data_IF_414079979710
#
_entry.id   IF_414079979710
#
_cell.length_a   1.000
_cell.length_b   1.000
_cell.length_c   1.000
_cell.angle_alpha   90.00
_cell.angle_beta   90.00
_cell.angle_gamma   90.00
#
_symmetry.space_group_name_H-M   'P 1'
#
loop_
_entity.id
_entity.type
_entity.pdbx_description
1 polymer ?
#
# COMPACT_ATOMS: atom_id res chain seq x y z
N UNK A 1 21.12 3.04 -4.10
CA UNK A 1 19.73 2.06 -3.74
C UNK A 1 18.51 2.70 -5.17
N UNK A 2 18.29 1.67 -6.20
CA UNK A 2 17.40 1.72 -7.30
C UNK A 2 16.25 1.28 -6.77
N UNK A 3 15.01 2.24 -6.21
CA UNK A 3 14.42 2.15 -6.34
C UNK A 3 13.02 2.12 -7.16
N UNK A 4 11.97 1.02 -7.06
CA UNK A 4 10.90 0.77 -8.03
C UNK A 4 9.08 0.63 -7.11
N UNK A 5 8.96 2.01 -7.90
CA UNK A 5 7.65 2.14 -7.00
C UNK A 5 6.10 1.89 -8.28
N UNK A 6 5.55 0.64 -7.90
CA UNK A 6 4.38 0.43 -8.13
C UNK A 6 3.20 0.61 -7.50
N UNK A 7 2.16 1.28 -8.43
CA UNK A 7 0.96 1.51 -7.86
C UNK A 7 0.00 0.19 -8.34
N UNK A 8 -0.69 -0.96 -7.89
CA UNK A 8 -1.69 -2.04 -8.40
C UNK A 8 -3.01 -0.94 -8.56
N UNK A 9 -3.29 -1.12 -9.48
CA UNK A 9 -4.62 -0.84 -9.72
C UNK A 9 -5.93 -2.00 -10.92
N UNK A 10 -7.08 -2.20 -10.46
CA UNK A 10 -8.06 -3.01 -10.92
C UNK A 10 -9.52 -2.09 -11.32
N UNK A 11 -10.49 -2.77 -12.30
CA UNK A 11 -11.49 -2.31 -12.08
C UNK A 11 -12.15 -2.53 -11.27
N UNK A 12 -12.07 -4.34 -10.92
CA UNK A 12 -12.75 -5.24 -10.23
C UNK A 12 -12.44 -4.83 -8.93
N UNK A 13 -13.52 -3.91 -8.43
CA UNK A 13 -13.10 -4.05 -6.52
C UNK A 13 -14.74 -4.85 -6.25
N UNK A 14 -14.46 -5.68 -5.40
CA UNK A 14 -16.17 -6.51 -5.04
C UNK A 14 -16.87 -5.26 -4.01
N UNK A 15 -16.10 -4.51 -3.44
CA UNK A 15 -16.64 -3.63 -2.41
C UNK A 15 -17.05 -2.22 -2.61
N UNK A 16 -16.18 -1.76 -4.04
CA UNK A 16 -16.58 -0.27 -4.58
C UNK A 16 -16.11 -0.55 -5.94
N UNK A 17 -17.20 -1.04 -7.43
CA UNK A 17 -16.52 -1.28 -8.47
C UNK A 17 -15.79 -0.22 -9.00
N UNK A 18 -15.30 0.08 -10.31
CA UNK A 18 -13.95 1.24 -10.81
C UNK A 18 -13.94 1.98 -9.88
N UNK A 19 -13.07 1.77 -8.76
CA UNK A 19 -12.73 2.34 -7.76
C UNK A 19 -11.87 3.49 -8.18
N UNK A 20 -10.62 2.66 -9.01
CA UNK A 20 -9.57 3.59 -9.13
C UNK A 20 -9.54 4.94 -10.04
N UNK A 21 -11.17 5.15 -10.85
CA UNK A 21 -11.09 5.93 -11.89
C UNK A 21 -12.36 6.59 -11.44
N UNK A 22 -12.77 6.47 -9.95
CA UNK A 22 -14.14 7.20 -9.20
C UNK A 22 -13.57 8.66 -8.99
N UNK A 23 -14.30 9.70 -9.54
CA UNK A 23 -13.61 11.17 -9.57
C UNK A 23 -13.67 11.80 -7.96
N UNK A 24 -12.54 11.92 -7.77
CA UNK A 24 -12.39 12.74 -6.25
C UNK A 24 -12.34 14.38 -6.59
N UNK A 25 -12.90 15.13 -6.32
CA UNK A 25 -12.19 16.60 -6.95
C UNK A 25 -12.31 16.69 -8.43
N UNK A 26 -13.07 16.43 -8.91
CA UNK A 26 -13.40 16.32 -10.74
C UNK A 26 -11.98 15.34 -11.00
N UNK A 27 -11.16 14.92 -9.90
CA UNK A 27 -9.94 13.90 -10.62
C UNK A 27 -10.00 12.47 -10.28
N UNK A 28 -9.99 11.78 -11.42
CA UNK A 28 -9.57 10.09 -10.92
C UNK A 28 -8.86 9.76 -9.38
N UNK A 29 -9.28 9.02 -8.61
CA UNK A 29 -8.88 8.64 -7.25
C UNK A 29 -7.26 8.19 -7.74
N UNK A 30 -6.87 7.34 -8.70
CA UNK A 30 -5.67 7.37 -9.42
C UNK A 30 -4.63 8.37 -10.06
N UNK A 31 -5.24 9.35 -10.07
CA UNK A 31 -4.80 10.13 -10.35
C UNK A 31 -3.81 10.80 -9.30
N UNK A 32 -4.60 11.06 -8.07
CA UNK A 32 -4.37 11.44 -6.89
C UNK A 32 -3.03 10.60 -6.14
N UNK A 33 -3.17 9.19 -6.58
CA UNK A 33 -2.25 8.39 -6.02
C UNK A 33 -0.72 8.31 -6.63
N UNK A 34 -1.38 9.08 -7.87
CA UNK A 34 -0.28 8.45 -9.24
C UNK A 34 0.92 9.81 -8.74
N UNK A 35 0.39 11.17 -8.89
CA UNK A 35 0.93 12.70 -9.03
C UNK A 35 1.39 12.44 -7.69
N UNK A 36 0.80 12.33 -6.33
CA UNK A 36 1.72 12.50 -5.04
C UNK A 36 2.96 11.56 -5.16
N UNK A 37 2.74 10.05 -5.76
CA UNK A 37 3.97 9.50 -5.59
C UNK A 37 5.01 10.00 -6.56
N UNK A 38 4.54 10.75 -7.68
CA UNK A 38 5.67 11.59 -8.50
C UNK A 38 6.26 12.41 -7.70
N UNK A 39 5.68 13.26 -6.89
CA UNK A 39 6.46 14.39 -6.07
C UNK A 39 7.34 14.01 -5.30
N UNK A 40 7.84 12.23 -5.23
CA UNK A 40 8.86 11.77 -4.46
C UNK A 40 9.66 10.60 -5.50
N UNK A 41 8.62 9.89 -6.42
CA UNK A 41 10.12 9.35 -7.32
C UNK A 41 9.62 9.60 -8.28
N UNK A 42 11.25 9.60 -8.95
CA UNK A 42 11.08 9.90 -10.14
C UNK A 42 10.50 9.43 -11.00
N UNK A 43 9.60 9.60 -12.00
CA UNK A 43 8.64 9.04 -13.02
C UNK A 43 8.89 8.06 -13.77
N UNK A 44 10.65 7.50 -14.63
CA UNK A 44 10.90 6.50 -14.90
C UNK A 44 10.53 5.82 -14.12
N UNK A 45 10.64 5.87 -12.76
CA UNK A 45 10.77 4.70 -11.85
C UNK A 45 9.53 4.43 -11.14
N UNK A 46 8.70 5.07 -11.26
CA UNK A 46 6.82 4.63 -11.03
C UNK A 46 5.95 4.32 -12.30
N UNK A 47 5.55 3.45 -11.95
CA UNK A 47 4.71 2.67 -12.59
C UNK A 47 3.25 2.48 -11.97
N UNK A 48 2.20 2.48 -13.00
CA UNK A 48 1.09 1.81 -12.76
C UNK A 48 0.85 0.06 -13.46
N UNK A 49 0.54 -0.73 -12.38
CA UNK A 49 0.40 -2.25 -12.41
C UNK A 49 -1.17 -2.63 -12.83
N UNK A 50 -1.53 -2.85 -14.07
CA UNK A 50 -3.16 -2.80 -14.28
C UNK A 50 -3.17 -4.18 -15.30
N UNK A 51 -4.66 -4.45 -14.90
CA UNK A 51 -4.79 -5.65 -16.24
C UNK A 51 -5.99 -4.85 -16.96
N UNK A 52 -6.30 -3.90 -16.98
CA UNK A 52 -7.80 -3.58 -17.14
C UNK A 52 -7.46 -2.23 -18.24
N UNK A 53 -8.03 -2.33 -19.69
CA UNK A 53 -7.50 -1.29 -20.77
C UNK A 53 -7.77 -0.01 -20.26
N UNK A 54 -9.06 0.34 -19.80
CA UNK A 54 -9.67 1.50 -19.20
C UNK A 54 -8.61 1.91 -18.39
N UNK A 55 -8.14 1.88 -17.17
CA UNK A 55 -6.87 2.41 -16.80
C UNK A 55 -5.27 2.38 -17.52
N UNK A 56 -5.33 1.28 -18.09
CA UNK A 56 -4.47 1.90 -19.87
C UNK A 56 -4.22 2.97 -20.09
N UNK A 57 -5.78 3.09 -20.40
CA UNK A 57 -5.86 4.01 -21.88
C UNK A 57 -5.95 4.99 -20.59
N UNK A 58 -5.85 5.31 -19.22
CA UNK A 58 -6.29 6.79 -18.21
C UNK A 58 -4.88 6.94 -18.01
N UNK A 59 -4.16 6.00 -17.69
CA UNK A 59 -2.46 6.13 -17.56
C UNK A 59 -1.97 6.95 -18.60
N UNK A 60 -2.28 6.31 -20.09
CA UNK A 60 -1.42 6.93 -21.08
C UNK A 60 -2.03 8.74 -21.57
N UNK A 61 -3.25 8.94 -20.90
CA UNK A 61 -3.64 10.18 -21.16
C UNK A 61 -3.31 11.15 -20.26
N UNK A 62 -2.34 10.60 -18.68
CA UNK A 62 -1.91 11.57 -17.91
C UNK A 62 -0.14 11.44 -17.95
N UNK A 63 0.21 10.50 -19.26
CA UNK A 63 1.29 10.48 -19.38
C UNK A 63 2.00 9.79 -18.53
N UNK A 64 1.36 8.75 -17.66
CA UNK A 64 1.91 7.75 -16.60
C UNK A 64 2.93 6.85 -16.89
N UNK A 65 3.72 6.27 -16.70
CA UNK A 65 3.90 5.01 -16.80
C UNK A 65 3.51 3.48 -16.30
N UNK A 66 2.93 2.73 -17.05
CA UNK A 66 1.67 2.25 -16.79
C UNK A 66 2.55 0.59 -17.36
N UNK A 67 2.22 -0.90 -17.03
CA UNK A 67 2.61 -1.71 -17.14
C UNK A 67 1.52 -2.79 -17.23
N UNK A 68 1.11 -3.46 -18.32
CA UNK A 68 -0.01 -4.62 -18.51
C UNK A 68 0.28 -6.07 -17.41
N UNK A 69 -0.06 -6.38 -16.70
CA UNK A 69 -0.35 -7.19 -16.22
C UNK A 69 -1.47 -8.63 -16.14
N UNK A 70 -1.45 -9.49 -15.81
CA UNK A 70 -2.32 -10.67 -15.85
C UNK A 70 -3.53 -10.13 -14.74
N UNK A 71 -4.74 -10.67 -15.25
CA UNK A 71 -6.12 -11.06 -14.86
C UNK A 71 -6.47 -11.97 -13.55
N UNK A 72 -5.30 -12.99 -13.83
CA UNK A 72 -5.53 -13.82 -12.85
C UNK A 72 -4.89 -13.44 -11.31
N UNK A 73 -4.19 -12.59 -11.63
CA UNK A 73 -4.12 -12.24 -9.96
C UNK A 73 -5.00 -11.40 -9.23
N UNK A 74 -4.86 -11.96 -7.95
CA UNK A 74 -6.24 -11.81 -6.70
C UNK A 74 -5.47 -10.72 -6.20
N UNK A 75 -4.25 -10.50 -5.19
CA UNK A 75 -3.45 -10.01 -4.91
C UNK A 75 -2.97 -8.65 -5.70
N UNK A 76 -2.81 -7.49 -4.52
CA UNK A 76 -1.87 -6.71 -4.97
C UNK A 76 -0.31 -6.87 -4.92
N UNK A 77 0.18 -7.78 -4.18
CA UNK A 77 1.87 -8.06 -4.47
C UNK A 77 1.80 -9.18 -5.51
N UNK A 78 1.38 -10.07 -5.70
CA UNK A 78 1.69 -10.82 -7.21
C UNK A 78 1.69 -9.72 -8.41
N UNK A 79 0.20 -8.61 -8.22
CA UNK A 79 0.56 -7.92 -9.48
C UNK A 79 2.03 -7.32 -9.66
N UNK A 80 2.04 -6.93 -8.33
CA UNK A 80 3.77 -6.05 -7.99
C UNK A 80 4.87 -6.90 -8.85
N UNK A 81 5.07 -8.19 -8.45
CA UNK A 81 5.74 -9.15 -8.47
C UNK A 81 6.15 -9.25 -10.47
N UNK A 82 4.69 -9.39 -10.76
CA UNK A 82 4.75 -9.64 -12.37
C UNK A 82 5.26 -8.04 -12.67
N UNK A 83 4.75 -7.52 -12.68
CA UNK A 83 4.86 -5.71 -12.94
C UNK A 83 6.59 -5.67 -12.69
N UNK A 84 7.08 -5.62 -11.83
CA UNK A 84 8.69 -5.51 -11.33
C UNK A 84 8.84 -6.36 -12.26
N UNK A 85 8.88 -7.87 -13.04
CA UNK A 85 10.01 -8.83 -13.80
C UNK A 85 9.56 -8.06 -15.39
N UNK A 86 8.71 -7.65 -15.51
CA UNK A 86 8.25 -7.03 -16.75
C UNK A 86 9.39 -5.54 -17.29
N UNK A 87 8.87 -4.99 -15.93
CA UNK A 87 9.97 -3.89 -16.31
C UNK A 87 11.57 -3.72 -16.39
N UNK A 88 11.62 -4.76 -15.19
CA UNK A 88 13.10 -4.63 -15.22
C UNK A 88 13.80 -5.32 -16.43
N UNK A 89 13.27 -6.00 -17.27
CA UNK A 89 13.14 -7.01 -18.60
C UNK A 89 13.19 -5.77 -19.89
N UNK A 90 12.42 -4.43 -19.71
CA UNK A 90 12.06 -3.75 -20.55
C UNK A 90 13.71 -2.50 -20.36
N UNK A 91 13.51 -2.13 -18.94
CA UNK A 91 14.58 -1.47 -19.27
C UNK A 91 16.30 -1.94 -18.69
N UNK A 92 16.62 -3.11 -18.85
CA UNK A 92 17.47 -4.01 -18.70
C UNK A 92 18.30 -3.35 -17.44
N UNK A 93 17.46 -3.39 -16.41
CA UNK A 93 17.93 -2.68 -15.44
C UNK A 93 17.04 -3.26 -14.29
N UNK A 94 17.98 -4.14 -13.24
CA UNK A 94 17.50 -4.26 -11.43
C UNK A 94 17.30 -3.40 -10.58
N UNK A 95 16.23 -3.74 -9.76
CA UNK A 95 16.18 -2.65 -8.64
C UNK A 95 16.49 -3.46 -7.44
N UNK A 96 16.87 -2.66 -6.17
CA UNK A 96 17.16 -3.31 -4.73
C UNK A 96 16.14 -3.13 -4.66
N UNK A 97 15.21 -2.25 -3.86
CA UNK A 97 13.39 -2.19 -3.48
C UNK A 97 12.41 -1.55 -4.12
N UNK A 98 11.21 -2.74 -4.31
CA UNK A 98 10.44 -2.71 -4.95
C UNK A 98 8.77 -2.02 -4.27
N UNK A 99 8.23 -1.08 -4.05
CA UNK A 99 7.54 -0.06 -3.14
C UNK A 99 6.27 -0.37 -3.61
N UNK A 100 5.32 -0.78 -3.42
CA UNK A 100 3.86 -1.45 -3.51
C UNK A 100 2.85 -0.29 -2.87
N UNK A 101 2.94 0.70 -3.64
CA UNK A 101 1.57 1.93 -3.42
C UNK A 101 0.32 1.27 -3.56
N UNK A 102 -0.85 0.78 -2.97
CA UNK A 102 -2.12 0.89 -3.00
C UNK A 102 -3.38 1.94 -3.90
N UNK A 103 -3.39 1.94 -4.84
CA UNK A 103 -4.00 2.57 -5.85
C UNK A 103 -5.17 3.43 -5.21
N UNK A 104 -5.36 2.95 -3.99
CA UNK A 104 -7.11 3.90 -3.25
C UNK A 104 -6.71 4.54 -1.66
N UNK A 105 -5.14 4.48 -2.14
CA UNK A 105 -4.83 6.07 -0.75
C UNK A 105 -4.12 6.89 -1.67
N UNK A 106 -5.64 8.15 -1.82
CA UNK A 106 -5.15 9.25 -2.56
C UNK A 106 -4.70 10.03 -1.66
N UNK A 107 -4.21 10.10 -0.10
CA UNK A 107 -3.48 11.20 0.55
C UNK A 107 -2.42 10.93 0.86
N UNK A 108 -1.54 9.78 0.26
CA UNK A 108 0.06 9.67 0.26
C UNK A 108 0.80 10.23 0.10
N UNK A 109 1.92 10.80 0.72
CA UNK A 109 2.62 11.67 0.58
C UNK A 109 3.97 11.39 1.01
N UNK A 110 4.94 12.24 0.20
CA UNK A 110 6.24 12.39 0.22
C UNK A 110 7.16 11.93 1.85
N UNK A 111 6.64 12.49 3.05
CA UNK A 111 7.16 12.40 4.30
C UNK A 111 7.02 10.83 4.24
N UNK A 112 5.40 10.29 4.16
CA UNK A 112 5.37 9.04 4.37
C UNK A 112 6.01 7.95 3.66
N UNK A 113 6.41 8.25 2.07
CA UNK A 113 7.55 7.37 1.08
C UNK A 113 8.44 7.38 1.71
N UNK A 114 9.54 8.42 2.60
CA UNK A 114 10.66 8.80 2.88
C UNK A 114 10.72 7.61 4.72
N UNK A 115 9.65 7.91 5.06
CA UNK A 115 9.56 7.24 6.17
C UNK A 115 9.50 5.36 6.12
N UNK A 116 9.04 4.90 5.05
CA UNK A 116 8.91 3.99 4.33
C UNK A 116 10.77 3.17 3.83
N UNK A 117 10.89 4.17 3.30
CA UNK A 117 12.08 3.81 2.56
C UNK A 117 13.26 3.65 3.85
N UNK A 118 13.73 4.33 4.28
CA UNK A 118 14.76 5.05 5.50
C UNK A 118 14.85 3.73 5.85
N UNK A 119 14.55 2.96 6.54
CA UNK A 119 14.58 1.70 7.65
C UNK A 119 15.55 0.67 6.72
N UNK A 120 15.67 0.66 5.03
CA UNK A 120 16.53 0.01 4.98
C UNK A 120 18.00 0.85 4.34
N UNK A 121 18.03 1.73 4.62
CA UNK A 121 19.69 2.67 4.21
C UNK A 121 20.02 1.95 5.68
N UNK A 122 19.51 1.90 6.44
CA UNK A 122 20.64 2.21 7.94
C UNK A 122 20.49 0.71 8.75
N UNK A 123 19.78 -0.52 8.14
CA UNK A 123 19.09 -2.07 8.39
C UNK A 123 19.44 -2.87 7.24
N UNK A 124 20.40 -3.54 6.66
CA UNK A 124 20.33 -4.62 5.06
C UNK A 124 19.43 -5.97 6.17
N UNK A 125 19.24 -5.76 7.01
CA UNK A 125 18.72 -7.37 7.84
C UNK A 125 17.17 -7.27 7.53
N UNK A 126 16.44 -5.76 6.83
CA UNK A 126 15.04 -5.58 6.92
C UNK A 126 14.69 -6.01 5.48
N UNK A 127 13.33 -6.91 5.79
CA UNK A 127 13.39 -7.47 3.95
C UNK A 127 12.25 -6.35 3.40
N UNK A 128 11.32 -6.37 4.80
CA UNK A 128 9.80 -5.60 4.42
C UNK A 128 9.23 -4.83 5.47
N UNK A 129 8.83 -3.53 4.86
CA UNK A 129 8.41 -2.62 6.08
C UNK A 129 6.66 -2.36 5.36
N UNK A 130 6.47 -1.90 7.05
CA UNK A 130 4.84 -1.82 6.04
C UNK A 130 4.60 -0.25 7.17
N UNK A 131 3.82 0.27 7.07
CA UNK A 131 3.77 1.60 7.64
C UNK A 131 2.02 1.48 8.93
N UNK A 132 2.18 1.97 9.52
CA UNK A 132 1.12 1.75 10.67
C UNK A 132 0.38 3.39 10.83
N UNK A 133 -0.24 3.59 11.34
CA UNK A 133 -1.15 4.75 12.14
C UNK A 133 -1.82 4.39 13.03
N UNK A 134 -1.43 5.33 15.02
CA UNK A 134 -2.71 5.32 15.61
C UNK A 134 -4.05 5.30 15.29
N UNK A 135 -4.82 4.58 15.62
CA UNK A 135 -6.14 4.53 15.64
C UNK A 135 -6.73 5.34 16.44
N UNK A 136 -7.86 6.45 16.59
CA UNK A 136 -7.99 7.69 17.60
C UNK A 136 -9.25 7.52 17.74
N UNK A 137 -10.20 6.37 17.65
CA UNK A 137 -11.68 6.33 17.87
C UNK A 137 -11.56 4.51 17.78
N UNK A 138 -12.94 4.44 18.81
CA UNK A 138 -13.29 3.27 18.99
C UNK A 138 -14.23 2.72 17.65
N UNK A 139 -14.76 3.52 16.55
CA UNK A 139 -15.35 2.90 15.59
C UNK A 139 -14.52 2.79 14.25
N UNK A 140 -12.99 3.14 14.53
CA UNK A 140 -12.17 2.68 13.47
C UNK A 140 -11.44 1.65 13.89
N UNK A 141 -11.35 1.28 15.34
CA UNK A 141 -10.74 0.25 16.00
C UNK A 141 -11.35 -1.00 15.47
N UNK A 142 -13.05 -0.41 15.67
CA UNK A 142 -13.90 -2.29 15.19
C UNK A 142 -14.44 -2.17 14.08
N UNK A 143 -13.45 -1.08 12.73
CA UNK A 143 -14.26 -1.01 11.39
C UNK A 143 -13.54 -2.19 10.79
N UNK A 144 -13.52 -3.51 9.79
CA UNK A 144 -13.21 -4.63 9.38
C UNK A 144 -11.98 -3.98 8.44
N UNK A 145 -12.86 -3.17 7.53
CA UNK A 145 -11.59 -2.87 6.79
C UNK A 145 -10.38 -2.01 6.99
N UNK A 146 -10.30 -1.63 8.37
CA UNK A 146 -9.14 -1.04 8.70
C UNK A 146 -8.36 -2.24 9.57
N UNK A 147 -7.57 -2.79 8.90
CA UNK A 147 -6.86 -3.96 9.31
C UNK A 147 -5.74 -3.44 10.47
N UNK A 148 -5.85 -4.38 11.65
CA UNK A 148 -5.29 -3.74 13.16
C UNK A 148 -3.83 -4.49 12.92
N UNK A 149 -3.03 -4.10 14.12
CA UNK A 149 -1.44 -4.88 13.67
C UNK A 149 -1.13 -4.36 15.97
N UNK A 150 -0.38 -5.40 15.90
CA UNK A 150 0.50 -5.43 17.34
C UNK A 150 1.62 -6.06 16.89
N UNK A 151 3.08 -5.53 17.47
CA UNK A 151 4.01 -5.46 17.32
C UNK A 151 4.96 -5.54 18.64
N UNK A 152 6.11 -6.06 18.00
CA UNK A 152 7.10 -6.07 19.47
C UNK A 152 8.07 -4.99 20.05
N UNK A 153 8.58 -5.06 21.32
CA UNK A 153 9.06 -3.85 21.25
C UNK A 153 10.27 -3.07 20.17
N UNK A 154 10.62 -3.92 19.44
CA UNK A 154 11.55 -3.32 17.91
C UNK A 154 10.46 -3.36 17.16
N UNK A 155 9.32 -2.89 16.98
CA UNK A 155 8.51 -2.63 16.52
C UNK A 155 8.22 -3.81 14.97
N UNK A 156 8.66 -4.97 15.21
CA UNK A 156 8.13 -5.91 14.13
C UNK A 156 6.84 -6.55 15.20
N UNK A 157 6.08 -6.58 13.34
CA UNK A 157 4.43 -7.04 13.67
C UNK A 157 4.98 -8.61 14.25
N UNK A 158 3.62 -8.88 15.20
CA UNK A 158 3.38 -10.03 15.67
C UNK A 158 1.83 -10.74 15.52
N UNK A 159 1.23 -9.65 14.77
CA UNK A 159 -0.49 -10.04 14.36
C UNK A 159 -0.97 -9.03 13.67
N UNK A 160 -1.26 -9.17 12.43
CA UNK A 160 -2.63 -8.43 11.97
C UNK A 160 -3.94 -8.84 12.17
N UNK A 161 -4.97 -8.15 12.00
CA UNK A 161 -6.37 -8.46 12.59
C UNK A 161 -7.41 -8.00 11.69
N UNK A 162 -8.31 -8.05 10.86
CA UNK A 162 -9.49 -7.42 11.06
C UNK A 162 -10.11 -7.21 12.39
N UNK A 163 -10.15 -7.97 13.00
CA UNK A 163 -10.86 -7.52 14.32
C UNK A 163 -10.06 -6.83 15.00
N UNK A 164 -10.58 -5.86 16.54
CA UNK A 164 -9.88 -4.69 16.97
C UNK A 164 -8.96 -5.86 17.69
N UNK A 165 -7.88 -5.18 17.78
CA UNK A 165 -6.42 -5.85 18.67
C UNK A 165 -5.37 -4.78 19.53
N UNK A 166 -4.68 -5.01 20.32
CA UNK A 166 -5.05 -6.04 21.49
C UNK A 166 -6.53 -6.25 21.73
N UNK A 167 -6.90 -7.24 22.97
CA UNK A 167 -7.64 -7.03 23.87
C UNK A 167 -7.40 -6.58 25.12
N UNK A 168 -8.13 -5.06 25.59
CA UNK A 168 -7.66 -4.57 26.60
C UNK A 168 -8.35 -5.05 28.24
N UNK A 169 -7.95 -6.14 28.52
CA UNK A 169 -8.88 -6.71 29.67
C UNK A 169 -8.65 -5.80 30.51
N UNK A 170 -7.45 -5.10 31.46
CA UNK A 170 -7.11 -3.90 32.59
C UNK A 170 -6.95 -2.79 31.90
N UNK A 171 -8.11 -2.49 31.24
CA UNK A 171 -8.14 -0.94 30.98
C UNK A 171 -6.59 -0.24 31.16
N UNK A 172 -5.35 -0.86 30.48
CA UNK A 172 -4.10 -0.24 30.29
C UNK A 172 -4.23 0.76 29.15
N UNK A 173 -3.77 2.30 29.84
CA UNK A 173 -3.58 3.30 27.98
C UNK A 173 -2.69 2.50 27.54
N UNK A 174 -3.58 2.42 26.21
CA UNK A 174 -2.77 2.20 25.17
C UNK A 174 -2.94 2.04 23.83
N UNK A 175 -2.62 2.07 22.54
CA UNK A 175 -3.76 2.66 21.28
C UNK A 175 -3.15 1.68 20.59
N UNK A 176 -4.48 1.29 19.23
CA UNK A 176 -4.82 0.85 18.75
C UNK A 176 -4.16 1.11 17.57
N UNK A 177 -3.49 0.24 16.89
CA UNK A 177 -2.45 0.63 15.29
C UNK A 177 -3.16 -0.21 13.94
N UNK A 178 -3.43 0.90 13.06
CA UNK A 178 -4.00 0.14 11.69
C UNK A 178 -2.73 0.12 10.91
N UNK A 179 -2.65 -0.59 9.96
CA UNK A 179 -1.50 -0.85 8.82
C UNK A 179 -2.01 0.36 8.04
N UNK A 180 -1.29 0.50 7.09
CA UNK A 180 -0.88 1.69 5.74
C UNK A 180 -0.27 1.22 4.85
N UNK A 181 -1.15 1.05 3.25
CA UNK A 181 -0.97 0.31 2.80
C UNK A 181 0.44 0.62 1.44
N UNK A 182 1.40 1.17 2.36
CA UNK A 182 2.58 1.66 1.66
C UNK A 182 3.85 0.52 2.43
N UNK A 183 3.78 -0.76 1.17
CA UNK A 183 4.66 -1.60 1.71
C UNK A 183 5.68 -2.23 0.92
N UNK A 184 6.94 -1.58 1.08
CA UNK A 184 8.35 -1.85 0.25
C UNK A 184 8.53 -3.26 0.48
N UNK A 185 9.56 -3.66 -0.35
CA UNK A 185 10.00 -5.38 -0.26
C UNK A 185 11.47 -4.90 -0.85
N UNK A 186 12.38 -5.81 -0.27
CA UNK A 186 13.35 -5.73 -0.87
C UNK A 186 13.14 -6.37 -2.32
N UNK A 187 14.01 -6.68 -3.02
CA UNK A 187 13.76 -7.15 -4.56
C UNK A 187 13.82 -8.73 -4.27
N UNK A 188 14.85 -8.93 -4.04
CA UNK A 188 15.24 -10.58 -3.25
C UNK A 188 14.16 -11.26 -2.64
N UNK A 189 13.53 -10.66 -1.26
CA UNK A 189 12.35 -10.86 -0.71
C UNK A 189 10.63 -10.78 -0.99
N UNK A 190 10.44 -9.82 -2.31
CA UNK A 190 9.53 -10.18 -3.08
C UNK A 190 9.28 -11.27 -3.80
N UNK A 191 10.61 -11.75 -4.35
CA UNK A 191 10.66 -12.63 -5.31
C UNK A 191 10.15 -13.80 -4.55
N UNK A 192 10.84 -13.99 -2.70
CA UNK A 192 10.74 -15.57 -2.26
C UNK A 192 9.35 -15.16 -1.75
N UNK A 193 8.86 -13.93 -1.15
CA UNK A 193 7.25 -14.29 -1.17
C UNK A 193 6.67 -14.42 -2.30
N UNK A 194 6.15 -14.61 -3.34
CA UNK A 194 5.68 -14.18 -4.42
C UNK A 194 5.92 -16.20 -4.68
N UNK A 195 6.71 -16.68 -4.38
CA UNK A 195 7.18 -17.99 -4.45
C UNK A 195 6.74 -19.09 -3.09
N UNK A 196 5.97 -17.85 -2.04
CA UNK A 196 5.52 -18.92 -0.79
C UNK A 196 4.28 -19.43 -1.56
N UNK A 197 3.88 -20.38 -0.77
CA UNK A 197 2.31 -20.92 -1.08
C UNK A 197 1.56 -19.79 -0.04
N UNK A 198 -0.27 -19.40 0.03
CA UNK A 198 -0.69 -18.85 0.49
C UNK A 198 -0.64 -19.39 1.99
N UNK A 199 -0.98 -19.17 2.98
CA UNK A 199 -0.99 -19.54 4.30
C UNK A 199 -2.41 -19.56 5.16
N UNK A 200 -2.72 -20.14 6.26
CA UNK A 200 -4.16 -20.21 6.73
C UNK A 200 -4.20 -18.47 6.85
N UNK A 201 -3.97 -18.04 8.21
CA UNK A 201 -4.13 -16.90 8.47
C UNK A 201 -4.40 -15.67 7.18
N UNK A 202 -3.45 -15.48 6.47
CA UNK A 202 -3.76 -14.64 5.50
C UNK A 202 -4.85 -15.18 4.36
N UNK A 203 -5.12 -16.61 4.61
CA UNK A 203 -6.42 -17.10 3.76
C UNK A 203 -7.68 -16.48 4.74
N UNK A 204 -6.96 -16.72 5.90
CA UNK A 204 -8.93 -16.29 6.73
C UNK A 204 -8.59 -14.46 7.25
N UNK A 205 -7.85 -14.23 7.42
CA UNK A 205 -8.26 -12.70 8.07
C UNK A 205 -8.32 -11.91 6.21
N UNK A 206 -8.10 -12.71 5.20
CA UNK A 206 -7.54 -11.84 3.86
C UNK A 206 -6.34 -10.57 4.05
N UNK A 207 -5.75 -11.12 4.67
CA UNK A 207 -4.15 -9.81 5.01
C UNK A 207 -2.94 -10.43 4.72
N UNK A 208 -2.44 -9.80 3.29
CA UNK A 208 -1.25 -10.36 3.11
C UNK A 208 0.32 -10.47 3.60
N UNK A 209 0.20 -9.55 4.53
CA UNK A 209 1.37 -9.32 5.75
C UNK A 209 1.49 -10.84 6.41
N UNK A 210 0.36 -11.38 6.75
CA UNK A 210 -0.31 -12.45 7.43
C UNK A 210 1.03 -13.50 6.96
N UNK A 211 1.13 -14.08 5.72
CA UNK A 211 2.19 -14.80 5.27
C UNK A 211 3.08 -14.67 5.42
N UNK A 212 3.72 -13.30 5.57
CA UNK A 212 5.63 -13.07 5.97
C UNK A 212 5.57 -13.51 7.84
N UNK A 213 4.67 -13.19 8.11
CA UNK A 213 4.67 -13.70 9.19
C UNK A 213 4.54 -15.15 9.89
N UNK A 214 3.99 -15.62 8.93
CA UNK A 214 3.03 -17.34 9.08
C UNK A 214 4.59 -18.47 8.30
N UNK A 215 5.54 -17.46 8.10
CA UNK A 215 6.68 -18.45 7.50
C UNK A 215 8.02 -17.84 8.39
N UNK A 216 7.95 -17.11 9.39
CA UNK A 216 8.83 -16.69 10.20
C UNK A 216 9.94 -15.87 10.51
N UNK A 217 9.00 -15.30 9.10
CA UNK A 217 9.75 -13.53 8.67
C UNK A 217 8.95 -12.24 9.37
N UNK A 218 9.48 -11.13 9.08
CA UNK A 218 9.25 -10.17 10.06
C UNK A 218 8.95 -8.87 8.83
N UNK A 219 8.01 -8.23 9.45
CA UNK A 219 7.67 -6.67 9.11
C UNK A 219 7.73 -6.02 9.64
N UNK A 220 9.09 -5.00 9.44
CA UNK A 220 8.95 -3.74 10.17
C UNK A 220 7.99 -2.90 10.07
N UNK A 221 7.62 -2.51 11.20
CA UNK A 221 6.50 -1.36 11.12
C UNK A 221 7.24 -0.44 11.61
N UNK A 222 6.52 0.97 10.90
CA UNK A 222 6.96 2.36 11.11
C UNK A 222 5.36 3.18 11.27
N UNK A 223 5.89 3.95 12.41
CA UNK A 223 4.84 4.68 12.81
C UNK A 223 4.89 6.02 11.70
N UNK A 224 3.40 6.58 11.16
CA UNK A 224 3.09 7.73 11.11
C UNK A 224 2.07 8.22 11.90
N UNK A 225 2.56 9.78 11.72
CA UNK A 225 1.64 10.95 12.22
C UNK A 225 0.52 11.63 11.10
N UNK A 226 0.69 11.21 9.70
CA UNK A 226 -0.12 11.87 8.86
C UNK A 226 -1.37 11.64 8.20
N UNK A 227 -2.14 12.29 8.06
CA UNK A 227 -3.30 12.15 7.49
C UNK A 227 -3.44 11.41 6.43
N UNK A 228 -4.41 10.76 6.44
CA UNK A 228 -4.54 9.25 5.56
C UNK A 228 -5.84 8.99 5.55
N UNK A 229 -6.80 8.16 4.36
CA UNK A 229 -7.53 7.06 4.12
C UNK A 229 -7.60 6.78 2.52
N UNK A 230 -8.06 5.13 3.22
CA UNK A 230 -8.20 3.94 2.31
C UNK A 230 -9.61 4.31 1.59
N UNK A 231 -9.63 4.29 0.55
CA UNK A 231 -10.99 4.76 0.07
C UNK A 231 -11.43 3.29 -0.67
N UNK A 232 -12.32 2.71 0.34
CA UNK A 232 -13.09 1.62 -0.13
C UNK A 232 -14.93 1.55 0.02
N UNK A 233 -15.43 2.97 0.56
CA UNK A 233 -16.63 3.11 0.30
C UNK A 233 -16.64 4.37 -0.77
N UNK A 234 -18.16 4.70 -0.71
CA UNK A 234 -19.11 5.78 -1.48
C UNK A 234 -18.66 7.16 -0.25
N UNK A 235 -18.49 6.55 1.10
CA UNK A 235 -18.60 7.42 2.10
C UNK A 235 -16.89 7.82 2.27
N UNK A 236 -16.03 7.17 2.16
CA UNK A 236 -14.28 7.54 2.18
C UNK A 236 -14.15 8.22 0.68
N UNK A 237 -14.79 8.01 0.22
CA UNK A 237 -14.66 9.22 -0.81
C UNK A 237 -15.20 10.17 -0.81
N UNK A 238 -16.40 10.64 0.17
CA UNK A 238 -16.50 11.81 0.39
C UNK A 238 -15.50 12.54 1.39
N UNK A 239 -15.29 11.08 2.12
CA UNK A 239 -14.60 12.38 3.15
C UNK A 239 -12.80 12.67 2.35
N UNK A 240 -12.20 11.81 1.83
CA UNK A 240 -11.22 11.93 0.91
C UNK A 240 -11.17 13.48 0.21
N UNK A 241 -12.45 13.44 -0.38
CA UNK A 241 -12.68 14.78 -1.10
C UNK A 241 -12.36 16.20 -0.46
N UNK A 242 -12.95 15.84 1.17
CA UNK A 242 -12.92 17.26 2.17
C UNK A 242 -11.43 17.50 2.50
N UNK A 243 -10.83 16.28 2.74
CA UNK A 243 -9.98 16.20 2.97
C UNK A 243 -8.48 16.68 2.04
N UNK A 244 -8.43 16.08 1.15
CA UNK A 244 -7.76 16.76 -0.59
C UNK A 244 -7.76 18.27 -0.45
N UNK A 245 -9.44 19.02 0.09
CA UNK A 245 -9.10 20.36 -0.24
C UNK A 245 -8.34 21.10 0.95
N UNK A 246 -8.03 20.86 1.98
CA UNK A 246 -7.18 20.99 2.70
C UNK A 246 -5.96 20.73 2.67
N UNK A 247 -5.84 20.13 1.96
CA UNK A 247 -4.06 19.19 1.66
C UNK A 247 -3.48 20.03 1.10
N UNK A 248 -2.25 20.50 1.96
CA UNK A 248 -0.99 21.45 1.10
C UNK A 248 -0.33 20.87 0.31
N UNK A 249 -0.53 19.14 0.01
CA UNK A 249 -0.01 18.74 -1.15
C UNK A 249 -1.12 18.58 -2.85
N UNK A 250 -2.25 18.99 -2.34
CA UNK A 250 -3.34 18.85 -3.75
C UNK A 250 -3.28 20.14 -4.65
N UNK A 251 -2.77 21.32 -4.24
CA UNK A 251 -2.00 22.59 -5.08
C UNK A 251 -0.76 22.34 -5.93
N UNK A 252 -0.30 21.20 -5.61
CA UNK A 252 1.04 21.07 -6.08
C UNK A 252 1.14 20.27 -7.58
N UNK A 253 0.04 19.95 -8.25
CA UNK A 253 -0.54 19.55 -9.12
C UNK A 253 -1.82 18.92 -9.77
#
# INVERSE_FOLDING_TARGET
>A
MKILAIIPARMASSRFPGKPLKKINKKPMLYHVYKRAEMFFKKKDLYIATCDDEIAQYSNSISANFIMTSKKHKRASDRVYEAMIKIEKLKKTKYDLIVLLQGDEPLINPVMLKKAIDPFKKNKSIKVVNLMKRIRSAKEADDPNDVKVVFDKNQYALYFSRYAIPFNQTKYKFENYKQVCVIPFTRSYLINYYNMKPTKYEIIESVDMMRVIENGDKVKMIEITDEIISVDTPNDLKKASILLKKDKYTNKY
#
